data_IF_786257127172
#
_entry.id   IF_786257127172
#
_cell.length_a   1.000
_cell.length_b   1.000
_cell.length_c   1.000
_cell.angle_alpha   90.00
_cell.angle_beta   90.00
_cell.angle_gamma   90.00
#
_symmetry.space_group_name_H-M   'P 1'
#
loop_
_entity.id
_entity.type
_entity.pdbx_description
1 polymer ?
#
# COMPACT_ATOMS: atom_id res chain seq x y z
N UNK A 1 -6.13 34.41 -53.42
CA UNK A 1 -5.23 33.36 -52.47
C UNK A 1 -5.82 32.86 -52.09
N UNK A 2 -5.83 31.15 -52.38
CA UNK A 2 -6.16 30.13 -52.08
C UNK A 2 -5.70 29.68 -51.15
N UNK A 3 -6.35 29.03 -49.92
CA UNK A 3 -5.93 28.15 -48.66
C UNK A 3 -5.09 27.13 -49.53
N UNK A 4 -4.33 26.47 -49.01
CA UNK A 4 -4.35 24.82 -49.33
C UNK A 4 -5.17 23.99 -48.85
N UNK A 5 -5.86 23.02 -49.62
CA UNK A 5 -6.76 22.05 -48.99
C UNK A 5 -6.05 20.93 -48.89
N UNK A 6 -5.58 20.94 -47.13
CA UNK A 6 -5.11 19.77 -46.37
C UNK A 6 -5.66 18.35 -47.28
N UNK A 7 -5.17 17.44 -47.95
CA UNK A 7 -5.55 15.99 -48.22
C UNK A 7 -6.19 15.28 -46.79
N UNK A 8 -7.13 15.04 -47.42
CA UNK A 8 -7.87 14.10 -46.17
C UNK A 8 -6.83 12.81 -45.52
N UNK A 9 -6.05 12.23 -46.76
CA UNK A 9 -5.08 10.87 -46.94
C UNK A 9 -4.29 11.35 -46.07
N UNK A 10 -3.67 12.86 -45.44
CA UNK A 10 -2.51 12.92 -44.91
C UNK A 10 -3.07 13.43 -43.08
N UNK A 11 -4.26 13.79 -43.14
CA UNK A 11 -5.58 14.27 -41.84
C UNK A 11 -4.88 12.82 -41.07
N UNK A 12 -5.14 11.54 -41.72
CA UNK A 12 -5.52 10.43 -40.71
C UNK A 12 -4.10 9.80 -40.06
N UNK A 13 -3.22 9.64 -40.25
CA UNK A 13 -1.73 9.39 -39.63
C UNK A 13 -1.17 10.37 -38.87
N UNK A 14 -1.78 11.71 -39.39
CA UNK A 14 -1.45 12.99 -38.43
C UNK A 14 -2.72 13.13 -36.79
N UNK A 15 -4.14 12.14 -37.13
CA UNK A 15 -4.35 12.07 -36.18
C UNK A 15 -4.06 11.05 -35.16
N UNK A 16 -3.67 9.99 -35.70
CA UNK A 16 -3.01 8.76 -35.05
C UNK A 16 -2.13 8.62 -34.45
N UNK A 17 -0.84 9.43 -34.76
CA UNK A 17 0.04 10.12 -34.20
C UNK A 17 -0.61 11.27 -32.93
N UNK A 18 -1.27 11.86 -33.05
CA UNK A 18 -2.01 12.74 -31.94
C UNK A 18 -1.90 11.60 -30.82
N UNK A 19 -3.31 11.14 -31.24
CA UNK A 19 -4.15 9.93 -30.23
C UNK A 19 -2.83 8.84 -29.57
N UNK A 20 -1.92 8.61 -30.33
CA UNK A 20 -0.84 8.09 -29.90
C UNK A 20 0.01 8.41 -28.52
N UNK A 21 0.50 9.43 -29.41
CA UNK A 21 1.21 10.23 -28.25
C UNK A 21 0.26 11.16 -26.85
N UNK A 22 -1.35 11.08 -27.10
CA UNK A 22 -1.63 11.64 -25.88
C UNK A 22 -2.05 10.33 -25.16
N UNK A 23 -2.24 8.98 -25.81
CA UNK A 23 -2.05 7.59 -24.60
C UNK A 23 -0.78 7.47 -24.32
N UNK A 24 0.57 7.67 -25.00
CA UNK A 24 1.69 7.73 -24.40
C UNK A 24 1.97 8.66 -22.82
N UNK A 25 1.50 10.21 -22.82
CA UNK A 25 1.32 11.02 -22.10
C UNK A 25 0.63 10.64 -21.11
N UNK A 26 -0.79 10.23 -21.27
CA UNK A 26 -1.20 9.85 -20.21
C UNK A 26 -0.95 8.47 -19.24
N UNK A 27 -0.66 7.36 -19.93
CA UNK A 27 0.40 6.44 -19.55
C UNK A 27 1.52 6.78 -18.40
N UNK A 28 2.55 7.90 -19.22
CA UNK A 28 3.43 7.75 -18.22
C UNK A 28 3.07 9.13 -17.07
N UNK A 29 2.33 9.59 -17.36
CA UNK A 29 1.06 10.54 -16.44
C UNK A 29 0.83 9.71 -15.06
N UNK A 30 0.42 8.51 -15.07
CA UNK A 30 -0.10 7.45 -14.49
C UNK A 30 0.97 7.19 -13.82
N UNK A 31 2.03 6.75 -14.50
CA UNK A 31 3.32 6.14 -13.76
C UNK A 31 4.07 6.57 -12.57
N UNK A 32 4.22 8.10 -13.25
CA UNK A 32 4.81 9.27 -12.58
C UNK A 32 4.12 9.54 -11.09
N UNK A 33 2.63 9.50 -11.17
CA UNK A 33 2.31 9.98 -9.89
C UNK A 33 1.82 8.70 -9.14
N UNK A 34 2.24 7.43 -9.60
CA UNK A 34 1.63 6.33 -8.84
C UNK A 34 3.18 6.61 -7.80
N UNK A 35 4.91 7.00 -9.02
CA UNK A 35 5.74 6.48 -8.32
C UNK A 35 6.06 8.13 -7.30
N UNK A 36 5.71 8.75 -7.48
CA UNK A 36 5.45 10.02 -6.59
C UNK A 36 4.64 9.96 -5.24
N UNK A 37 4.06 9.24 -5.07
CA UNK A 37 2.62 8.89 -4.11
C UNK A 37 3.21 7.88 -2.87
N UNK A 38 4.12 7.05 -4.01
CA UNK A 38 5.30 6.21 -2.89
C UNK A 38 6.34 6.80 -2.25
N UNK A 39 6.80 7.57 -2.91
CA UNK A 39 8.30 8.20 -2.60
C UNK A 39 8.26 9.50 -1.73
N UNK A 40 6.74 10.03 -1.99
CA UNK A 40 6.31 11.44 -0.91
C UNK A 40 5.18 11.45 -0.15
N UNK A 41 4.81 10.18 0.18
CA UNK A 41 3.82 9.50 1.03
C UNK A 41 4.32 9.47 2.79
N UNK A 42 3.58 9.44 3.62
CA UNK A 42 3.62 9.09 5.07
C UNK A 42 4.14 7.49 5.10
N UNK A 43 5.22 7.49 5.68
CA UNK A 43 5.52 6.21 5.87
C UNK A 43 5.03 5.91 6.76
N UNK A 44 4.85 4.67 7.45
CA UNK A 44 4.07 4.30 8.58
C UNK A 44 4.36 2.89 8.75
N UNK A 45 5.05 1.98 9.63
CA UNK A 45 5.10 0.46 10.03
C UNK A 45 4.41 -0.07 10.83
N UNK A 46 3.60 -1.37 10.19
CA UNK A 46 2.47 -1.85 10.81
C UNK A 46 3.05 -3.00 11.35
N UNK A 47 2.31 -3.70 12.54
CA UNK A 47 2.72 -4.97 12.63
C UNK A 47 1.65 -5.90 11.84
N UNK A 48 2.83 -6.88 10.94
CA UNK A 48 2.38 -7.96 10.78
C UNK A 48 2.52 -9.30 10.93
N UNK A 49 2.03 -10.22 10.51
CA UNK A 49 2.35 -11.93 10.80
C UNK A 49 2.11 -12.10 9.41
N UNK A 50 2.70 -13.01 8.84
CA UNK A 50 3.36 -13.85 7.75
C UNK A 50 2.41 -15.02 8.27
N UNK A 51 1.85 -15.31 6.40
CA UNK A 51 0.77 -16.68 6.65
C UNK A 51 1.24 -17.19 5.28
N UNK A 52 2.26 -18.00 5.63
CA UNK A 52 2.63 -18.94 4.19
C UNK A 52 1.84 -20.26 3.86
N UNK A 53 1.40 -20.15 2.33
CA UNK A 53 1.12 -21.52 2.17
C UNK A 53 1.52 -21.35 0.32
N UNK A 54 2.81 -21.38 0.16
CA UNK A 54 3.29 -21.41 -1.08
C UNK A 54 2.83 -21.78 -2.33
N UNK A 55 3.08 -20.96 -2.90
CA UNK A 55 2.31 -21.12 -4.45
C UNK A 55 3.61 -21.53 -5.71
N UNK A 56 3.58 -22.67 -6.05
CA UNK A 56 4.65 -23.04 -7.03
C UNK A 56 4.99 -22.52 -8.09
N UNK A 57 3.82 -21.54 -8.44
CA UNK A 57 3.66 -21.62 -10.18
C UNK A 57 4.09 -19.79 -10.06
N UNK A 58 3.94 -19.29 -8.98
CA UNK A 58 3.90 -17.63 -9.48
C UNK A 58 5.77 -16.87 -8.83
N UNK A 59 6.36 -18.16 -8.32
CA UNK A 59 7.55 -17.41 -8.28
C UNK A 59 8.12 -16.85 -6.36
N UNK A 60 8.78 -16.41 -5.71
CA UNK A 60 8.63 -15.72 -4.50
C UNK A 60 8.35 -14.91 -4.12
N UNK A 61 7.07 -14.66 -3.40
CA UNK A 61 6.43 -13.60 -2.66
C UNK A 61 5.89 -14.20 -1.60
N UNK A 62 5.99 -13.15 -0.35
CA UNK A 62 5.63 -13.81 1.02
C UNK A 62 4.05 -12.97 1.02
N UNK A 63 3.13 -13.29 1.53
CA UNK A 63 1.90 -13.13 1.97
C UNK A 63 1.47 -12.76 3.00
N UNK A 64 1.07 -11.27 3.79
CA UNK A 64 1.30 -10.96 5.00
C UNK A 64 -0.56 -10.39 5.23
N UNK A 65 -0.69 -10.68 6.75
CA UNK A 65 -1.96 -10.30 7.33
C UNK A 65 -1.25 -8.96 7.98
N UNK A 66 -1.71 -7.48 8.18
CA UNK A 66 -1.69 -6.03 8.89
C UNK A 66 -2.72 -7.11 10.05
N UNK A 67 -1.76 -7.52 11.24
CA UNK A 67 -2.97 -7.47 12.64
C UNK A 67 -1.75 -6.84 13.82
N UNK A 68 -2.74 -6.25 14.39
CA UNK A 68 -2.31 -6.02 16.00
C UNK A 68 -2.66 -6.80 16.87
N UNK A 69 -2.01 -7.08 18.01
CA UNK A 69 -2.23 -7.75 19.15
C UNK A 69 -3.61 -6.34 20.05
N UNK A 70 -4.43 -6.66 20.40
CA UNK A 70 -5.36 -5.77 21.63
C UNK A 70 -4.83 -6.66 22.73
N UNK A 71 -4.07 -6.11 23.57
CA UNK A 71 -3.87 -6.32 25.43
C UNK A 71 -4.72 -6.93 25.95
N UNK A 72 -4.89 -7.63 26.67
CA UNK A 72 -6.50 -7.82 27.51
C UNK A 72 -7.31 -7.03 28.16
N UNK A 73 -8.59 -6.67 27.82
CA UNK A 73 -9.03 -5.15 27.97
C UNK A 73 -9.61 -4.32 27.33
N UNK A 74 -8.30 -3.96 26.11
CA UNK A 74 -8.75 -3.03 25.06
C UNK A 74 -9.36 -3.51 23.85
N UNK A 75 -10.66 -2.99 23.99
CA UNK A 75 -11.71 -2.75 22.91
C UNK A 75 -11.38 -2.42 21.54
N UNK A 76 -11.87 -2.96 20.76
CA UNK A 76 -11.58 -3.16 19.24
C UNK A 76 -11.78 -1.74 19.07
N UNK A 77 -11.16 -1.14 18.05
CA UNK A 77 -11.39 0.20 17.12
C UNK A 77 -12.68 0.48 16.75
N UNK A 78 -13.23 1.17 17.41
CA UNK A 78 -15.34 1.14 16.66
C UNK A 78 -15.45 2.25 15.76
N UNK A 79 -16.31 2.40 15.20
CA UNK A 79 -16.83 3.71 14.37
C UNK A 79 -17.32 3.15 13.12
N UNK A 80 -17.50 4.07 11.74
CA UNK A 80 -17.96 3.68 10.63
C UNK A 80 -17.51 4.06 9.54
N UNK A 81 -17.02 3.39 8.68
CA UNK A 81 -16.77 4.35 7.03
C UNK A 81 -15.82 3.75 7.19
N UNK A 82 -15.14 4.19 5.46
CA UNK A 82 -14.02 3.09 4.83
C UNK A 82 -12.32 4.00 5.38
N UNK A 83 -12.12 5.15 6.21
CA UNK A 83 -10.71 5.73 6.69
C UNK A 83 -10.68 4.97 7.87
N UNK A 84 -9.31 4.77 7.97
CA UNK A 84 -9.13 4.13 9.36
C UNK A 84 -8.32 5.35 9.91
N UNK A 85 -7.95 5.29 11.03
CA UNK A 85 -7.45 6.29 12.14
C UNK A 85 -6.24 5.89 12.27
N UNK A 86 -4.29 6.18 12.01
CA UNK A 86 -3.39 5.42 12.84
C UNK A 86 -2.84 5.88 13.48
N UNK A 87 -2.67 5.90 14.51
CA UNK A 87 -1.91 6.32 15.68
C UNK A 87 -0.55 5.73 16.00
N UNK A 88 0.51 6.84 16.37
CA UNK A 88 1.90 6.21 16.83
C UNK A 88 1.88 5.77 17.99
N UNK A 89 2.74 4.21 18.16
CA UNK A 89 2.65 3.46 19.71
C UNK A 89 4.22 3.02 19.07
N UNK A 90 5.00 3.85 19.62
CA UNK A 90 6.15 3.43 19.62
C UNK A 90 6.94 3.21 18.76
N UNK A 91 7.72 2.54 18.00
CA UNK A 91 8.20 2.29 16.26
C UNK A 91 7.18 1.80 15.49
N UNK A 92 5.71 1.75 15.69
CA UNK A 92 4.75 0.94 15.11
C UNK A 92 3.35 2.30 15.71
N UNK A 93 2.68 1.85 14.05
CA UNK A 93 1.13 2.38 14.25
C UNK A 93 -0.26 1.80 14.38
N UNK A 94 -0.77 2.30 15.35
CA UNK A 94 -1.88 1.22 15.04
C UNK A 94 -3.17 1.65 14.77
N UNK A 95 -4.15 1.07 14.60
CA UNK A 95 -5.48 1.20 14.44
C UNK A 95 -6.14 1.80 15.83
N UNK A 96 -6.97 3.17 15.29
CA UNK A 96 -7.56 3.97 17.19
C UNK A 96 -9.14 3.59 16.35
N UNK A 97 -9.29 4.15 15.16
CA UNK A 97 -10.51 4.13 14.84
C UNK A 97 -10.82 3.90 13.38
N UNK A 98 -12.58 3.96 13.35
CA UNK A 98 -12.93 3.92 11.71
C UNK A 98 -13.81 5.22 11.92
N UNK A 99 -13.84 5.56 10.51
CA UNK A 99 -14.26 7.18 9.72
C UNK A 99 -14.91 7.30 8.67
N UNK A 100 -15.73 8.15 8.54
CA UNK A 100 -16.53 8.39 7.31
C UNK A 100 -15.97 8.88 6.44
N UNK A 101 -15.18 10.31 7.46
CA UNK A 101 -14.23 11.10 6.32
C UNK A 101 -12.66 11.28 6.66
N UNK A 102 -12.04 11.18 5.66
CA UNK A 102 -10.83 11.51 5.80
C UNK A 102 -10.01 12.42 7.22
N UNK A 103 -10.92 13.57 7.26
CA UNK A 103 -10.14 14.94 8.03
C UNK A 103 -10.53 14.63 9.22
N UNK A 104 -11.86 13.30 9.54
CA UNK A 104 -11.77 13.17 11.02
C UNK A 104 -11.43 11.95 11.42
N UNK A 105 -10.28 10.78 10.15
CA UNK A 105 -9.70 10.21 10.64
C UNK A 105 -8.14 11.07 10.94
N UNK A 106 -7.49 11.82 10.46
CA UNK A 106 -6.76 12.11 10.32
C UNK A 106 -6.19 13.38 11.67
N UNK A 107 -7.67 14.06 12.29
CA UNK A 107 -7.96 14.54 13.31
C UNK A 107 -7.70 13.65 14.85
N UNK A 108 -8.12 12.80 14.49
CA UNK A 108 -7.56 11.51 15.67
C UNK A 108 -6.27 10.74 15.50
N UNK A 109 -6.10 10.26 14.84
CA UNK A 109 -4.54 9.90 14.95
C UNK A 109 -3.25 10.45 14.11
N UNK A 110 -3.58 11.66 13.30
CA UNK A 110 -2.66 12.03 12.67
C UNK A 110 -2.54 11.72 11.43
N UNK A 111 -2.30 9.99 11.32
CA UNK A 111 -2.39 10.04 9.25
C UNK A 111 -4.20 8.80 9.17
N UNK A 112 -4.46 9.02 7.83
CA UNK A 112 -5.67 8.37 7.46
C UNK A 112 -5.44 7.95 6.30
N UNK A 113 -5.59 6.50 6.27
CA UNK A 113 -5.53 5.23 5.52
C UNK A 113 -6.89 4.94 5.38
N UNK A 114 -7.50 4.35 3.90
CA UNK A 114 -8.77 3.74 3.06
C UNK A 114 -8.09 2.50 3.59
N UNK A 115 -8.97 1.60 4.16
CA UNK A 115 -9.54 0.38 4.45
C UNK A 115 -10.69 -0.21 5.36
N UNK A 116 -10.65 -1.64 5.55
CA UNK A 116 -11.30 -2.16 6.83
C UNK A 116 -10.89 -2.69 7.98
N UNK A 117 -11.00 -2.57 8.80
CA UNK A 117 -10.81 -3.46 10.02
C UNK A 117 -11.70 -4.30 10.41
N UNK A 118 -11.31 -5.94 10.65
CA UNK A 118 -11.77 -6.93 11.38
C UNK A 118 -11.46 -6.81 12.80
N UNK A 119 -12.01 -7.53 13.24
CA UNK A 119 -11.32 -7.77 14.72
C UNK A 119 -12.53 -9.67 15.05
N UNK A 120 -10.95 -9.38 15.80
CA UNK A 120 -11.51 -11.18 16.13
C UNK A 120 -10.66 -10.98 17.49
N UNK A 121 -11.94 -11.48 18.63
CA UNK A 121 -11.21 -11.92 20.21
C UNK A 121 -10.09 -10.71 20.71
N UNK A 122 -9.38 -11.14 20.48
CA UNK A 122 -7.67 -10.09 21.40
C UNK A 122 -6.81 -9.73 20.05
N UNK A 123 -7.48 -9.84 18.67
CA UNK A 123 -6.70 -9.10 17.56
C UNK A 123 -7.23 -8.32 16.61
N UNK A 124 -6.69 -6.84 15.75
CA UNK A 124 -7.42 -6.50 14.85
C UNK A 124 -6.57 -6.54 13.86
N UNK A 125 -7.42 -7.20 12.72
CA UNK A 125 -6.77 -7.37 11.39
C UNK A 125 -6.99 -6.17 10.78
N UNK A 126 -6.19 -5.26 9.76
CA UNK A 126 -7.04 -4.25 9.25
C UNK A 126 -6.43 -5.03 7.32
N UNK A 127 -7.43 -4.39 6.26
CA UNK A 127 -7.04 -4.76 5.29
C UNK A 127 -7.82 -2.98 4.04
N UNK A 128 -5.91 -2.57 4.24
CA UNK A 128 -5.52 -1.64 3.30
C UNK A 128 -5.15 -1.62 1.77
N UNK A 129 -5.50 -3.08 0.94
CA UNK A 129 -5.13 -3.37 0.22
C UNK A 129 -3.80 -3.83 -0.17
N UNK A 130 -2.93 -4.23 1.49
CA UNK A 130 -1.18 -4.26 0.80
C UNK A 130 -1.80 -6.14 1.38
N UNK A 131 -1.46 -6.77 0.99
CA UNK A 131 -1.72 -8.58 1.28
C UNK A 131 -0.08 -9.16 1.18
N UNK A 132 0.72 -8.47 0.00
CA UNK A 132 1.41 -9.59 -0.91
C UNK A 132 3.17 -8.30 -1.18
N UNK A 133 4.41 -9.04 -0.62
CA UNK A 133 5.47 -8.80 -0.46
C UNK A 133 5.85 -9.74 -1.80
N UNK A 134 6.59 -8.86 -2.80
CA UNK A 134 7.64 -9.57 -3.89
C UNK A 134 8.97 -8.80 -3.63
N UNK A 135 9.99 -10.03 -3.46
CA UNK A 135 11.44 -9.59 -3.53
C UNK A 135 12.04 -10.70 -3.62
N UNK A 136 13.36 -11.25 -3.94
CA UNK A 136 14.51 -11.56 -4.32
C UNK A 136 14.29 -13.04 -3.14
N UNK A 137 14.49 -14.32 -3.92
CA UNK A 137 14.59 -15.56 -3.29
C UNK A 137 15.11 -15.29 -1.81
N UNK A 138 16.45 -15.07 -1.77
CA UNK A 138 17.08 -15.16 -0.45
C UNK A 138 16.42 -14.11 0.90
N UNK A 139 16.23 -12.92 0.49
CA UNK A 139 15.36 -12.49 1.34
C UNK A 139 13.85 -12.84 1.63
N UNK A 140 13.16 -13.54 0.56
CA UNK A 140 12.03 -13.65 1.10
C UNK A 140 12.07 -14.91 2.27
N UNK A 141 12.97 -16.31 2.01
CA UNK A 141 13.62 -16.74 2.78
C UNK A 141 14.01 -16.97 4.24
N UNK A 142 14.51 -15.74 4.13
CA UNK A 142 15.06 -14.87 5.21
C UNK A 142 13.71 -14.67 5.94
N UNK A 143 12.93 -13.61 5.69
CA UNK A 143 11.56 -13.07 6.23
C UNK A 143 10.75 -14.11 6.19
N UNK A 144 10.78 -15.12 5.78
CA UNK A 144 9.78 -16.04 6.15
C UNK A 144 9.92 -16.79 7.05
N UNK A 145 11.25 -17.17 6.86
CA UNK A 145 12.19 -18.11 8.65
C UNK A 145 11.97 -17.32 9.72
N UNK A 146 12.26 -15.54 9.72
CA UNK A 146 12.00 -15.33 10.81
C UNK A 146 10.72 -14.94 11.60
N UNK A 147 9.56 -14.65 10.66
CA UNK A 147 8.16 -14.97 10.72
C UNK A 147 7.88 -15.85 11.49
N UNK A 148 8.28 -17.16 10.96
CA UNK A 148 7.78 -18.35 11.00
C UNK A 148 8.10 -18.80 12.55
N UNK A 149 9.15 -18.41 13.05
CA UNK A 149 10.59 -18.49 13.88
C UNK A 149 9.59 -17.20 15.02
N UNK A 150 8.74 -16.43 14.53
CA UNK A 150 7.98 -15.66 16.03
C UNK A 150 8.90 -14.77 15.98
N UNK A 151 9.49 -14.19 15.35
CA UNK A 151 10.50 -12.82 15.46
C UNK A 151 8.98 -11.62 15.17
N UNK A 152 9.93 -10.35 15.74
CA UNK A 152 9.18 -9.71 15.44
C UNK A 152 8.90 -8.82 14.00
N UNK A 153 7.38 -8.21 13.51
CA UNK A 153 8.12 -8.45 12.22
C UNK A 153 7.07 -7.07 12.11
N UNK A 154 7.08 -5.80 11.08
CA UNK A 154 6.29 -5.16 10.26
C UNK A 154 6.47 -4.73 9.12
N UNK A 155 5.05 -4.33 8.40
CA UNK A 155 4.85 -4.06 6.61
C UNK A 155 5.54 -2.49 7.31
N UNK A 156 5.99 -2.14 6.09
CA UNK A 156 6.56 -0.79 5.99
C UNK A 156 5.49 -0.18 4.94
N UNK A 157 4.81 0.69 5.03
CA UNK A 157 3.34 1.34 4.22
C UNK A 157 3.93 2.84 4.02
N UNK A 158 3.82 3.80 2.87
CA UNK A 158 3.87 4.71 2.44
C UNK A 158 2.20 5.14 2.50
N UNK A 159 1.51 6.04 2.87
CA UNK A 159 -0.18 6.45 2.73
C UNK A 159 0.36 7.56 2.40
N UNK A 160 -0.21 7.77 0.58
CA UNK A 160 -0.49 8.35 -0.09
C UNK A 160 -1.16 9.58 0.32
N UNK A 161 -0.96 11.22 0.09
CA UNK A 161 -2.15 12.27 -0.05
C UNK A 161 -3.77 11.57 -0.64
N UNK A 162 -4.23 10.56 -1.42
CA UNK A 162 -5.05 9.99 -2.09
C UNK A 162 -5.71 9.22 -0.96
N UNK A 163 -5.04 8.82 0.25
CA UNK A 163 -4.95 7.68 1.17
C UNK A 163 -4.75 6.38 1.14
N UNK A 164 -4.33 6.13 -0.09
CA UNK A 164 -4.24 4.52 -0.70
C UNK A 164 -2.66 4.02 0.07
N UNK A 165 -2.61 2.90 1.06
CA UNK A 165 -1.63 2.43 1.12
C UNK A 165 -0.72 1.57 0.27
N UNK A 166 0.81 1.87 0.22
CA UNK A 166 1.81 1.23 -0.83
C UNK A 166 2.68 0.61 0.01
N UNK A 167 3.03 -0.10 -0.25
CA UNK A 167 3.85 -1.18 0.29
C UNK A 167 5.11 -0.81 -0.23
N UNK A 168 6.31 -0.85 0.79
CA UNK A 168 7.71 0.38 0.33
C UNK A 168 8.92 -1.02 0.81
N UNK A 169 8.34 -1.68 2.30
CA UNK A 169 9.25 -2.66 2.61
C UNK A 169 8.83 -3.09 3.61
N UNK A 170 9.72 -4.28 4.33
CA UNK A 170 9.54 -4.73 5.52
C UNK A 170 10.60 -4.80 6.85
N UNK A 171 10.11 -4.98 7.58
CA UNK A 171 11.15 -4.51 9.33
C UNK A 171 10.86 -5.97 9.71
N UNK A 172 12.08 -6.30 9.96
CA UNK A 172 11.97 -7.80 10.82
C UNK A 172 13.22 -7.57 11.66
N UNK A 173 12.77 -7.68 12.94
CA UNK A 173 13.66 -7.43 14.03
C UNK A 173 14.49 -6.08 14.16
N UNK A 174 13.75 -5.01 13.33
CA UNK A 174 14.76 -3.86 13.14
C UNK A 174 15.77 -3.59 12.38
N UNK A 175 15.59 -4.54 11.29
CA UNK A 175 16.56 -4.88 9.66
C UNK A 175 15.12 -4.02 8.87
N UNK A 176 15.77 -3.58 7.75
CA UNK A 176 14.48 -3.40 7.13
C UNK A 176 14.83 -3.72 5.97
N UNK A 177 14.23 -4.10 4.52
CA UNK A 177 14.31 -4.72 3.60
C UNK A 177 13.05 -4.16 2.89
N UNK A 178 13.63 -3.15 1.61
CA UNK A 178 13.32 -2.21 0.97
C UNK A 178 13.01 -2.73 -0.32
N UNK A 179 11.44 -2.49 -0.97
CA UNK A 179 11.33 -3.48 -2.00
C UNK A 179 12.22 -2.40 -3.01
N UNK A 180 13.23 -3.38 -3.35
CA UNK A 180 13.86 -3.28 -4.91
C UNK A 180 13.28 -3.46 -6.08
N UNK A 181 12.93 -2.29 -7.10
CA UNK A 181 12.67 -2.55 -8.59
C UNK A 181 13.59 -1.92 -9.11
#
# INVERSE_FOLDING_TARGET
MTAPAADRRSIRPLLIVGVAVLCVAVLIGAVVREGYARSHGTEVTLSMRGVDPRDVVRGHYVRIHLVEDLPGGQVCAHGEGKWISLQPKGSRWVPVGRYRSREQAQRDGGVAVRGTLGCTDTTVSMDIGVDRIYVNQSDATTIERAVIAGHDAGAIVSIGTDGRARLVGVDVDGRRYDLGW
#
